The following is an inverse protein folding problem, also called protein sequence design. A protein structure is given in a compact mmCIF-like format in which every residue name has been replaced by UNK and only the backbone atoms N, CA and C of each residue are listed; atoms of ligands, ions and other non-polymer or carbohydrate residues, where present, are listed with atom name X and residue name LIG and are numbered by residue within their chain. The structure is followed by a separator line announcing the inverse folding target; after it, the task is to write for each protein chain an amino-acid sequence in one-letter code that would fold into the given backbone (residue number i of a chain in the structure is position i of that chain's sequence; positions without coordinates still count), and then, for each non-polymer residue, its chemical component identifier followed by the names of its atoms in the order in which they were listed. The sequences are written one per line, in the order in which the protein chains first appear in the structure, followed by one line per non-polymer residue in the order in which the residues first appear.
data_IF_138445589835
#
_entry.id   IF_138445589835
#
_cell.length_a   1.000
_cell.length_b   1.000
_cell.length_c   1.000
_cell.angle_alpha   90.00
_cell.angle_beta   90.00
_cell.angle_gamma   90.00
#
_symmetry.space_group_name_H-M   'P 1'
#
loop_
_entity.id
_entity.type
_entity.pdbx_description
1 polymer ?
#
# COMPACT_ATOMS: atom_id res chain seq x y z
N UNK A 1 29.31 16.25 -20.45
CA UNK A 1 28.95 15.02 -20.98
C UNK A 1 28.08 14.15 -19.78
N UNK A 2 26.84 13.75 -19.65
CA UNK A 2 26.31 12.69 -19.35
C UNK A 2 26.66 12.05 -17.79
N UNK A 3 25.81 12.02 -17.18
CA UNK A 3 25.21 10.81 -16.22
C UNK A 3 23.76 11.06 -15.66
N UNK A 4 22.80 9.96 -17.21
CA UNK A 4 21.59 9.56 -16.90
C UNK A 4 21.17 9.22 -15.11
N UNK A 5 20.60 9.57 -14.56
CA UNK A 5 19.78 9.02 -13.44
C UNK A 5 18.31 9.14 -13.51
N UNK A 6 17.62 8.39 -14.54
CA UNK A 6 16.33 8.23 -14.52
C UNK A 6 15.79 6.66 -14.02
N UNK A 7 16.03 6.83 -12.94
CA UNK A 7 15.07 5.49 -12.80
C UNK A 7 14.13 6.22 -11.74
N UNK A 8 13.05 6.18 -13.29
CA UNK A 8 11.73 6.05 -12.41
C UNK A 8 11.35 4.31 -12.97
N UNK A 9 11.10 3.74 -11.71
CA UNK A 9 10.69 2.30 -11.94
C UNK A 9 9.34 2.57 -12.34
N UNK A 10 8.54 2.31 -13.33
CA UNK A 10 7.25 1.92 -13.64
C UNK A 10 7.19 0.81 -12.72
N UNK A 11 6.17 1.38 -11.63
CA UNK A 11 5.68 -0.04 -10.64
C UNK A 11 4.32 -1.13 -11.51
N UNK A 12 5.12 -2.31 -11.39
CA UNK A 12 4.49 -3.17 -12.01
C UNK A 12 3.15 -2.90 -11.09
N UNK A 13 2.31 -3.88 -11.58
CA UNK A 13 0.71 -4.34 -10.52
C UNK A 13 1.25 -4.74 -9.78
N UNK A 14 1.98 -5.83 -10.09
CA UNK A 14 2.38 -7.25 -8.65
C UNK A 14 3.09 -5.87 -7.48
N UNK A 15 4.01 -5.17 -7.90
CA UNK A 15 4.76 -4.46 -7.06
C UNK A 15 3.33 -3.18 -6.03
N UNK A 16 2.59 -2.96 -6.79
CA UNK A 16 1.61 -2.24 -6.08
C UNK A 16 0.70 -3.00 -5.32
N UNK A 17 0.32 -4.12 -5.82
CA UNK A 17 0.01 -5.05 -4.60
C UNK A 17 0.47 -5.44 -3.54
N UNK A 18 1.61 -5.74 -3.79
CA UNK A 18 2.51 -6.18 -2.49
C UNK A 18 2.73 -4.52 -1.56
N UNK A 19 2.78 -3.37 -2.37
CA UNK A 19 3.26 -2.10 -1.44
C UNK A 19 2.23 -1.88 -0.82
N UNK A 20 0.75 -2.66 -1.28
CA UNK A 20 -0.75 -1.66 -0.40
C UNK A 20 -0.62 -3.09 0.81
N UNK A 21 -0.01 -4.33 0.03
CA UNK A 21 -0.15 -5.08 1.70
C UNK A 21 0.93 -4.80 2.89
N UNK A 22 1.96 -4.46 2.02
CA UNK A 22 3.26 -3.89 3.11
C UNK A 22 2.59 -2.42 4.20
N UNK A 23 2.33 -1.89 3.25
CA UNK A 23 1.88 -0.73 3.84
C UNK A 23 0.90 -0.89 4.86
N UNK A 24 -0.15 -1.70 4.95
CA UNK A 24 -0.93 -2.52 5.59
C UNK A 24 -1.00 -2.72 6.83
N UNK A 25 0.48 -3.45 6.56
CA UNK A 25 0.99 -3.99 7.79
C UNK A 25 1.79 -3.48 8.53
N UNK A 26 2.66 -2.62 7.87
CA UNK A 26 3.35 -1.18 8.70
C UNK A 26 2.75 -0.46 9.37
N UNK A 27 1.21 0.08 8.75
CA UNK A 27 0.57 0.62 9.88
C UNK A 27 -0.25 -0.17 10.96
N UNK A 28 -0.41 -1.46 10.82
CA UNK A 28 -1.19 -1.91 11.69
C UNK A 28 -0.08 -2.26 13.04
N UNK A 29 1.04 -2.41 12.56
CA UNK A 29 2.12 -2.85 13.15
C UNK A 29 2.86 -1.53 14.07
N UNK A 30 2.42 -0.64 14.24
CA UNK A 30 2.56 0.87 14.76
C UNK A 30 0.84 1.56 15.41
N UNK A 31 0.00 0.32 15.42
CA UNK A 31 -1.11 0.97 15.77
C UNK A 31 -1.73 1.99 15.27
N UNK A 32 -1.28 2.27 13.74
CA UNK A 32 -2.17 3.28 13.04
C UNK A 32 -3.03 3.27 12.21
N UNK A 33 -4.11 4.23 11.75
CA UNK A 33 -5.16 4.12 10.85
C UNK A 33 -4.82 3.05 9.60
N UNK A 34 -5.07 2.29 8.70
CA UNK A 34 -4.17 1.26 8.15
C UNK A 34 -5.61 0.96 7.48
N UNK A 35 -6.62 1.76 7.11
CA UNK A 35 -7.57 1.67 6.46
C UNK A 35 -7.18 2.10 5.00
N UNK A 36 -8.09 1.83 3.63
CA UNK A 36 -7.77 2.37 2.02
C UNK A 36 -7.34 3.60 2.06
N UNK A 37 -7.86 4.54 2.65
CA UNK A 37 -7.73 6.20 2.61
C UNK A 37 -6.60 6.19 3.39
N UNK A 38 -5.89 5.71 4.07
CA UNK A 38 -4.49 5.73 5.45
C UNK A 38 -3.26 5.62 4.06
N UNK A 39 -3.81 3.98 3.98
CA UNK A 39 -3.17 3.26 2.86
C UNK A 39 -2.53 4.24 1.53
N UNK A 40 -3.86 4.52 0.97
CA UNK A 40 -3.26 5.67 -0.71
C UNK A 40 -2.18 6.53 0.12
N UNK A 41 -2.56 7.04 1.01
CA UNK A 41 -2.02 8.22 1.77
C UNK A 41 -0.31 8.09 1.91
N UNK A 42 -0.56 7.08 2.62
CA UNK A 42 1.15 6.11 2.98
C UNK A 42 1.96 5.87 1.16
N UNK A 43 1.38 5.80 0.78
CA UNK A 43 1.84 4.69 -0.91
C UNK A 43 2.04 6.36 -1.32
N UNK A 44 1.34 7.37 -1.51
CA UNK A 44 1.65 8.40 -2.35
C UNK A 44 3.15 9.55 -1.55
N UNK A 45 2.56 9.47 -0.29
CA UNK A 45 3.00 10.52 0.77
C UNK A 45 4.87 10.06 0.56
N UNK A 46 5.30 8.80 1.14
CA UNK A 46 6.10 8.39 1.42
C UNK A 46 6.96 7.74 0.48
N UNK A 47 6.07 6.32 -0.54
CA UNK A 47 6.71 5.19 -1.24
C UNK A 47 7.07 5.56 -2.75
N UNK A 48 5.78 6.83 -3.11
CA UNK A 48 5.79 8.08 -4.14
C UNK A 48 5.23 6.95 -5.23
N UNK A 49 4.77 6.07 -5.00
CA UNK A 49 4.03 5.24 -6.18
C UNK A 49 2.69 5.59 -7.32
N UNK A 50 3.72 5.37 -8.26
CA UNK A 50 2.78 5.72 -9.78
C UNK A 50 2.57 4.69 -10.84
N UNK A 51 1.31 4.18 -10.78
CA UNK A 51 -0.07 5.14 -10.69
C UNK A 51 -0.43 4.40 -9.77
N UNK A 52 -0.91 5.44 -8.65
CA UNK A 52 -1.40 5.43 -7.30
C UNK A 52 -2.88 4.26 -7.42
N UNK A 53 -2.90 3.12 -6.82
CA UNK A 53 -4.54 2.62 -6.99
C UNK A 53 -5.50 3.30 -5.71
N UNK A 54 -6.69 3.38 -6.23
CA UNK A 54 -7.81 3.70 -6.01
C UNK A 54 -8.38 3.28 -4.52
N UNK A 55 -9.01 3.66 -3.54
CA UNK A 55 -9.47 3.28 -2.45
C UNK A 55 -10.49 1.96 -2.46
N UNK A 56 -10.59 2.35 -3.79
CA UNK A 56 -11.71 0.69 -4.02
C UNK A 56 -10.62 -0.49 -4.00
N UNK A 57 -9.75 -0.33 -5.09
CA UNK A 57 -8.91 -1.41 -5.58
C UNK A 57 -7.95 -1.70 -4.60
N UNK A 58 -7.65 -0.45 -3.47
CA UNK A 58 -7.00 -0.85 -2.41
C UNK A 58 -8.11 -1.78 -1.05
N UNK A 59 -9.31 -1.64 -1.15
CA UNK A 59 -10.04 -2.20 -0.54
C UNK A 59 -10.42 -3.37 -0.89
N UNK A 60 -10.71 -4.10 -2.02
CA UNK A 60 -10.21 -5.20 -3.14
C UNK A 60 -9.24 -5.98 -2.53
N UNK A 61 -8.32 -5.86 -2.50
CA UNK A 61 -6.73 -6.23 -2.46
C UNK A 61 -6.79 -6.74 -1.40
N UNK A 62 -7.05 -5.48 -0.35
CA UNK A 62 -7.33 -6.06 1.29
C UNK A 62 -8.29 -7.06 2.00
N UNK A 63 -9.37 -7.48 1.26
CA UNK A 63 -10.33 -8.60 1.07
C UNK A 63 -9.68 -10.02 0.58
N UNK A 64 -8.94 -9.32 -0.31
CA UNK A 64 -8.20 -10.83 -1.13
C UNK A 64 -6.96 -11.10 -0.54
N UNK A 65 -6.51 -10.56 0.15
CA UNK A 65 -5.02 -10.86 1.25
C UNK A 65 -5.95 -11.06 2.43
N UNK A 66 -7.03 -11.19 2.91
CA UNK A 66 -7.14 -11.66 4.29
C UNK A 66 -7.32 -10.11 5.60
N UNK A 67 -6.80 -9.17 5.07
CA UNK A 67 -6.29 -8.18 5.25
C UNK A 67 -7.13 -7.26 6.12
N UNK A 68 -8.44 -7.18 6.11
CA UNK A 68 -9.73 -6.46 6.84
C UNK A 68 -9.93 -6.56 7.97
N UNK A 69 -9.29 -7.66 8.53
CA UNK A 69 -9.23 -8.03 10.21
C UNK A 69 -9.16 -6.92 11.00
N UNK A 70 -9.04 -5.39 10.80
CA UNK A 70 -9.12 -5.01 12.16
C UNK A 70 -10.29 -4.12 12.89
N UNK A 71 -11.55 -5.11 11.98
CA UNK A 71 -12.69 -4.75 12.82
C UNK A 71 -12.98 -5.82 13.89
N UNK A 72 -11.99 -7.13 14.34
CA UNK A 72 -12.37 -7.87 15.73
C UNK A 72 -11.82 -7.63 16.56
N UNK A 73 -10.15 -6.85 16.37
CA UNK A 73 -9.65 -6.99 17.53
C UNK A 73 -9.08 -8.32 18.19
N UNK A 74 -8.79 -9.41 17.32
CA UNK A 74 -8.59 -10.32 17.73
C UNK A 74 -7.34 -10.86 16.56
N UNK A 75 -6.22 -10.93 17.28
CA UNK A 75 -5.14 -11.71 16.58
C UNK A 75 -4.88 -12.18 17.01
N UNK A 76 -4.82 -13.84 16.59
CA UNK A 76 -4.45 -15.08 16.84
C UNK A 76 -2.69 -15.25 17.12
#
# INVERSE_FOLDING_TARGET
MKAENTLNPEWTKQEIEEAVTFVRLELYNRDLPCGPHPIRKRLQEFYRIAPLPSERTIARLLSRHGLTHRRTGIYE
#
